data_IF_859721043082
#
_entry.id   IF_859721043082
#
_cell.length_a   1.000
_cell.length_b   1.000
_cell.length_c   1.000
_cell.angle_alpha   90.00
_cell.angle_beta   90.00
_cell.angle_gamma   90.00
#
_symmetry.space_group_name_H-M   'P 1'
#
loop_
_entity.id
_entity.type
_entity.pdbx_description
1 polymer ?
#
# COMPACT_ATOMS: atom_id res chain seq x y z
N UNK A 1 -27.34 -11.03 7.86
CA UNK A 1 -25.71 -11.15 7.29
C UNK A 1 -25.71 -11.52 9.04
N UNK A 2 -24.64 -12.62 8.62
CA UNK A 2 -24.17 -13.55 9.65
C UNK A 2 -22.78 -12.67 10.55
N UNK A 3 -22.74 -12.88 11.88
CA UNK A 3 -21.91 -12.13 12.71
C UNK A 3 -20.84 -11.63 12.14
N UNK A 4 -19.97 -12.67 11.33
CA UNK A 4 -18.52 -12.72 11.15
C UNK A 4 -18.49 -12.04 10.00
N UNK A 5 -19.51 -12.15 8.95
CA UNK A 5 -19.44 -11.54 7.69
C UNK A 5 -19.67 -9.22 8.16
N UNK A 6 -20.70 -9.41 9.10
CA UNK A 6 -20.76 -7.56 9.57
C UNK A 6 -19.49 -7.07 10.36
N UNK A 7 -18.52 -8.26 10.85
CA UNK A 7 -17.00 -7.72 11.41
C UNK A 7 -16.76 -7.78 10.34
N UNK A 8 -16.04 -8.61 9.47
CA UNK A 8 -15.37 -7.97 8.36
C UNK A 8 -15.31 -6.84 7.44
N UNK A 9 -17.19 -6.70 7.00
CA UNK A 9 -17.30 -5.41 6.64
C UNK A 9 -17.37 -4.06 7.10
N UNK A 10 -17.43 -4.42 8.92
CA UNK A 10 -16.93 -2.84 9.86
C UNK A 10 -15.17 -2.90 9.51
N UNK A 11 -14.78 -3.57 9.35
CA UNK A 11 -13.62 -3.73 9.04
C UNK A 11 -13.13 -3.14 7.80
N UNK A 12 -13.23 -3.48 6.39
CA UNK A 12 -12.95 -3.36 5.17
C UNK A 12 -13.33 -2.41 4.87
N UNK A 13 -14.70 -1.94 4.87
CA UNK A 13 -15.46 -1.28 4.14
C UNK A 13 -14.66 0.36 4.58
N UNK A 14 -14.38 0.88 5.41
CA UNK A 14 -13.54 1.97 6.44
C UNK A 14 -12.33 2.02 5.42
N UNK A 15 -11.91 0.75 5.50
CA UNK A 15 -9.94 0.91 5.03
C UNK A 15 -10.31 0.75 3.85
N UNK A 16 -11.17 0.03 3.04
CA UNK A 16 -11.34 0.55 1.57
C UNK A 16 -11.54 1.91 1.36
N UNK A 17 -12.20 2.77 1.73
CA UNK A 17 -12.33 4.53 2.12
C UNK A 17 -11.51 5.23 1.79
N UNK A 18 -10.65 4.76 2.72
CA UNK A 18 -9.11 5.29 3.28
C UNK A 18 -7.72 4.93 2.03
N UNK A 19 -8.16 3.82 1.74
CA UNK A 19 -7.24 3.60 0.28
C UNK A 19 -7.77 4.36 -0.93
N UNK A 20 -9.11 4.34 -1.30
CA UNK A 20 -9.55 5.00 -2.78
C UNK A 20 -9.32 6.62 -2.34
N UNK A 21 -9.16 7.21 -1.07
CA UNK A 21 -8.86 8.83 -0.70
C UNK A 21 -7.54 8.89 -1.29
N UNK A 22 -5.97 8.29 -1.13
CA UNK A 22 -4.81 8.35 -1.59
C UNK A 22 -4.56 9.11 -2.96
N UNK A 23 -5.15 8.02 -3.95
CA UNK A 23 -5.13 8.59 -5.18
C UNK A 23 -5.49 9.92 -5.81
N UNK A 24 -7.21 10.07 -4.94
CA UNK A 24 -7.48 11.42 -4.96
C UNK A 24 -6.31 12.57 -4.62
N UNK A 25 -5.85 12.60 -3.74
CA UNK A 25 -4.68 13.61 -3.30
C UNK A 25 -3.76 13.80 -4.29
N UNK A 26 -3.55 12.91 -4.96
CA UNK A 26 -2.28 13.08 -6.27
C UNK A 26 -2.96 13.55 -7.65
N UNK A 27 -4.13 13.40 -7.89
CA UNK A 27 -4.79 14.00 -8.74
C UNK A 27 -5.42 15.70 -8.46
N UNK A 28 -5.40 15.87 -6.94
CA UNK A 28 -5.62 17.12 -6.92
C UNK A 28 -3.96 17.99 -6.76
N UNK A 29 -3.08 17.61 -6.01
CA UNK A 29 -2.02 18.10 -6.46
C UNK A 29 -0.93 18.39 -7.89
N UNK A 30 -1.89 17.47 -8.62
CA UNK A 30 -1.82 17.85 -10.18
C UNK A 30 -2.34 18.32 -10.66
N UNK A 31 -3.51 18.64 -10.05
CA UNK A 31 -4.08 19.70 -10.62
C UNK A 31 -3.82 20.88 -10.21
N UNK A 32 -3.59 21.29 -9.24
CA UNK A 32 -3.24 22.60 -8.40
C UNK A 32 -1.50 23.07 -9.45
N UNK A 33 -0.80 21.87 -9.81
CA UNK A 33 0.29 22.13 -10.81
C UNK A 33 -0.12 22.44 -12.06
N UNK A 34 -1.09 21.79 -12.48
CA UNK A 34 -1.49 22.41 -13.66
C UNK A 34 -2.22 23.69 -14.17
N UNK A 35 -2.31 24.37 -13.02
CA UNK A 35 -2.96 25.34 -13.49
C UNK A 35 -1.53 26.55 -12.79
N UNK A 36 -0.50 26.34 -12.54
CA UNK A 36 0.49 27.41 -12.79
C UNK A 36 1.05 27.68 -13.78
N UNK A 37 0.24 27.58 -15.15
CA UNK A 37 1.12 27.73 -16.30
C UNK A 37 2.48 27.61 -16.94
N UNK A 38 3.29 26.53 -16.43
CA UNK A 38 4.21 25.78 -16.51
C UNK A 38 4.14 24.39 -17.03
N UNK A 39 4.12 23.38 -17.27
CA UNK A 39 4.23 22.40 -17.72
C UNK A 39 5.50 21.75 -16.71
N UNK A 40 6.38 22.53 -17.01
CA UNK A 40 7.59 21.80 -16.04
C UNK A 40 6.96 21.86 -14.62
N UNK A 41 6.23 22.90 -13.99
CA UNK A 41 5.62 21.99 -12.53
C UNK A 41 4.86 21.02 -12.13
N UNK A 42 4.13 20.16 -12.94
CA UNK A 42 3.36 19.41 -13.47
C UNK A 42 3.88 18.15 -13.22
N UNK A 43 5.37 18.39 -14.04
CA UNK A 43 6.03 17.02 -14.38
C UNK A 43 7.18 17.19 -13.33
N UNK A 44 7.74 17.97 -12.31
CA UNK A 44 8.24 18.00 -11.06
C UNK A 44 7.29 17.60 -9.95
N UNK A 45 6.21 17.94 -9.49
CA UNK A 45 5.01 17.49 -9.02
C UNK A 45 5.09 15.77 -9.29
N UNK A 46 5.22 15.54 -10.23
CA UNK A 46 5.06 13.88 -10.73
C UNK A 46 6.00 13.09 -10.39
N UNK A 47 7.34 13.89 -10.86
CA UNK A 47 8.22 13.32 -10.41
C UNK A 47 8.57 13.00 -8.94
N UNK A 48 8.01 14.35 -8.33
CA UNK A 48 8.52 14.09 -6.53
C UNK A 48 7.37 13.30 -5.73
N UNK A 49 6.60 13.25 -6.59
CA UNK A 49 5.58 12.67 -5.36
C UNK A 49 5.66 10.71 -5.94
N UNK A 50 6.30 10.60 -6.91
CA UNK A 50 7.03 9.04 -7.36
C UNK A 50 7.91 8.59 -6.45
N UNK A 51 8.90 9.31 -6.21
CA UNK A 51 9.62 9.59 -5.28
C UNK A 51 9.74 8.85 -4.02
N UNK A 52 8.39 10.09 -3.35
CA UNK A 52 8.11 9.70 -2.02
C UNK A 52 6.79 8.41 -2.23
N UNK A 53 6.11 7.91 -3.18
CA UNK A 53 5.45 7.02 -3.39
C UNK A 53 6.58 5.95 -2.90
N UNK A 54 7.02 5.63 -3.84
CA UNK A 54 8.78 4.27 -3.95
C UNK A 54 8.91 3.79 -1.95
N UNK A 55 9.36 5.10 -1.51
CA UNK A 55 10.04 5.35 -0.12
C UNK A 55 9.47 4.76 0.50
N UNK A 56 7.82 5.27 0.39
CA UNK A 56 6.79 4.87 1.71
C UNK A 56 5.53 3.85 1.51
N UNK A 57 5.98 2.97 0.35
CA UNK A 57 5.96 1.81 -0.11
C UNK A 57 6.76 0.84 0.20
N UNK A 58 8.07 0.92 0.34
CA UNK A 58 8.95 0.67 0.96
C UNK A 58 8.88 0.32 2.50
N UNK A 59 8.66 1.36 3.02
CA UNK A 59 8.29 1.34 4.39
C UNK A 59 7.16 0.96 5.06
N UNK A 60 5.83 0.93 4.30
CA UNK A 60 4.71 0.15 4.39
C UNK A 60 4.70 -1.17 5.48
N UNK A 61 6.02 -1.79 5.71
CA UNK A 61 5.97 -2.83 6.38
C UNK A 61 5.85 -2.51 7.97
N UNK A 62 6.25 -0.98 8.22
CA UNK A 62 5.90 -0.91 9.60
C UNK A 62 4.14 -0.22 9.89
N UNK A 63 3.25 -0.28 8.81
CA UNK A 63 2.02 -0.56 9.19
C UNK A 63 1.73 -2.22 9.33
N UNK A 64 2.00 -3.06 8.26
CA UNK A 64 1.57 -4.33 8.10
C UNK A 64 2.53 -4.76 9.39
N UNK A 65 3.56 -5.27 9.97
CA UNK A 65 3.72 -5.76 10.88
C UNK A 65 3.59 -5.06 12.66
N UNK A 66 3.09 -3.80 12.58
CA UNK A 66 2.32 -3.54 13.73
C UNK A 66 0.72 -3.93 13.83
N UNK A 67 0.38 -3.90 12.73
CA UNK A 67 -1.07 -4.68 12.66
C UNK A 67 -1.05 -6.26 13.04
N UNK A 68 -0.46 -6.80 12.42
CA UNK A 68 -0.36 -8.25 12.88
C UNK A 68 -0.06 -8.83 14.33
N UNK A 69 1.52 -7.91 14.78
CA UNK A 69 1.67 -8.23 16.06
C UNK A 69 0.59 -7.42 17.28
N UNK A 70 -0.19 -6.74 17.15
CA UNK A 70 -1.07 -5.83 17.59
C UNK A 70 -2.33 -6.34 17.89
N UNK A 71 -2.92 -7.00 16.18
CA UNK A 71 -4.31 -8.02 16.93
C UNK A 71 -4.01 -9.31 17.32
N UNK A 72 -2.54 -10.04 17.55
CA UNK A 72 -2.68 -10.84 18.18
C UNK A 72 -2.13 -10.72 19.87
N UNK A 73 -1.54 -10.07 20.12
CA UNK A 73 -1.71 -8.94 21.59
C UNK A 73 -2.77 -9.28 22.26
N UNK A 74 -4.12 -8.53 21.19
CA UNK A 74 -5.12 -8.13 21.18
C UNK A 74 -5.99 -8.92 22.01
N UNK A 75 -5.91 -10.63 20.36
CA UNK A 75 -6.36 -11.62 20.59
C UNK A 75 -5.84 -12.62 21.98
N UNK A 76 -4.73 -12.49 22.82
CA UNK A 76 -4.29 -13.02 24.25
C UNK A 76 -4.54 -11.90 25.22
N UNK A 77 -5.40 -11.03 24.73
CA UNK A 77 -5.70 -10.08 25.96
C UNK A 77 -4.29 -9.35 26.71
N UNK A 78 -2.99 -9.51 25.85
CA UNK A 78 -1.92 -8.75 26.30
C UNK A 78 -2.10 -7.36 26.21
N UNK A 79 -2.95 -6.54 27.09
CA UNK A 79 -2.70 -4.65 27.08
C UNK A 79 -1.20 -4.32 27.13
N UNK A 80 -0.82 -4.80 27.81
CA UNK A 80 0.52 -4.60 28.34
C UNK A 80 1.04 -4.63 26.73
N UNK A 81 1.54 -5.79 26.31
CA UNK A 81 2.23 -6.04 24.75
C UNK A 81 1.36 -5.01 23.99
N UNK A 82 0.24 -4.76 23.58
CA UNK A 82 -0.31 -3.95 22.91
C UNK A 82 0.05 -2.76 23.09
N UNK A 83 0.52 -1.91 24.00
CA UNK A 83 1.00 -0.60 24.08
C UNK A 83 2.42 -0.88 24.40
N UNK A 84 3.18 -1.85 24.16
CA UNK A 84 4.51 -1.92 24.03
C UNK A 84 4.77 -1.75 22.48
N UNK A 85 3.80 -2.94 21.97
CA UNK A 85 4.18 -2.69 20.16
C UNK A 85 3.64 -1.70 19.32
N UNK A 86 3.14 -0.28 20.08
CA UNK A 86 2.91 1.13 19.69
C UNK A 86 4.02 1.73 19.95
N UNK A 87 4.51 1.79 20.89
CA UNK A 87 5.62 2.31 21.52
C UNK A 87 6.98 2.34 20.16
N UNK A 88 7.44 0.32 20.67
CA UNK A 88 7.92 0.67 19.48
C UNK A 88 8.20 0.40 18.30
N UNK A 89 6.69 0.29 17.73
CA UNK A 89 6.56 0.76 16.23
C UNK A 89 6.27 1.83 15.74
N UNK A 90 6.27 3.74 16.91
CA UNK A 90 6.43 4.74 17.13
C UNK A 90 8.24 4.97 16.83
N UNK A 91 9.56 4.08 17.80
CA UNK A 91 10.62 4.36 17.87
C UNK A 91 11.14 3.89 16.85
N UNK A 92 10.82 3.15 16.15
CA UNK A 92 11.17 2.41 15.14
C UNK A 92 10.96 3.04 13.88
N UNK A 93 9.83 3.88 13.45
CA UNK A 93 9.41 4.91 12.74
C UNK A 93 10.13 5.62 12.97
N UNK A 94 10.61 6.79 13.68
CA UNK A 94 10.75 8.00 14.07
C UNK A 94 12.39 7.65 13.74
N UNK A 95 12.91 6.53 14.40
CA UNK A 95 14.51 6.03 13.99
C UNK A 95 14.90 5.74 12.59
N UNK A 96 13.89 5.53 12.03
CA UNK A 96 13.90 5.60 10.15
C UNK A 96 13.63 6.36 9.32
N UNK A 97 12.78 7.52 9.67
CA UNK A 97 12.69 8.73 9.50
C UNK A 97 14.04 9.70 9.72
N UNK A 98 14.33 9.24 10.72
CA UNK A 98 15.71 10.79 11.14
C UNK A 98 16.95 9.60 10.19
N UNK A 99 17.29 8.50 9.95
CA UNK A 99 18.11 7.99 8.87
C UNK A 99 17.89 8.56 7.26
N UNK A 100 16.32 8.53 6.96
CA UNK A 100 16.08 9.16 5.81
C UNK A 100 16.54 11.06 5.66
N UNK A 101 16.24 11.68 6.94
CA UNK A 101 16.65 12.59 7.01
C UNK A 101 18.23 12.84 7.28
N UNK A 102 18.74 12.09 7.89
CA UNK A 102 20.46 12.58 7.37
C UNK A 102 20.83 11.88 6.21
N UNK A 103 20.60 10.76 5.95
CA UNK A 103 20.48 10.63 4.41
C UNK A 103 19.85 11.04 3.41
N UNK A 104 19.24 11.91 3.31
CA UNK A 104 18.50 12.96 2.85
C UNK A 104 19.15 13.46 1.28
N UNK A 105 20.08 13.80 1.51
CA UNK A 105 21.27 14.62 0.01
C UNK A 105 21.36 13.38 -0.65
N UNK A 106 21.66 11.84 -0.89
CA UNK A 106 22.73 11.07 -1.40
C UNK A 106 21.20 10.27 -1.58
N UNK A 107 20.13 10.27 -1.28
CA UNK A 107 18.58 9.52 -1.10
C UNK A 107 18.26 10.75 -2.27
N UNK A 108 17.55 11.58 -2.77
CA UNK A 108 17.23 12.80 -3.42
C UNK A 108 17.43 12.34 -4.69
N UNK A 109 19.15 12.74 -4.35
CA UNK A 109 20.74 12.51 -5.85
C UNK A 109 20.19 11.26 -6.64
N UNK A 110 20.03 10.12 -5.59
CA UNK A 110 20.22 8.90 -6.56
C UNK A 110 18.76 8.49 -6.85
N UNK A 111 17.14 9.32 -6.82
CA UNK A 111 16.53 9.02 -7.35
C UNK A 111 16.23 10.07 -8.27
N UNK A 112 16.27 11.02 -8.40
CA UNK A 112 16.29 11.99 -9.02
C UNK A 112 17.23 11.73 -10.19
N UNK A 113 18.41 11.25 -10.37
CA UNK A 113 19.65 10.95 -11.25
C UNK A 113 18.70 9.23 -12.01
N UNK A 114 18.32 8.34 -10.85
CA UNK A 114 17.44 7.53 -11.73
C UNK A 114 16.07 7.55 -12.35
N UNK A 115 15.05 8.78 -12.49
CA UNK A 115 14.26 9.15 -13.32
C UNK A 115 14.48 9.89 -14.82
N UNK A 116 16.15 10.13 -14.45
CA UNK A 116 16.75 10.75 -15.81
C UNK A 116 15.45 11.76 -16.32
N UNK A 117 15.68 12.40 -15.75
CA UNK A 117 13.92 13.76 -16.14
C UNK A 117 15.00 15.20 -16.65
N UNK A 118 14.80 15.88 -17.25
CA UNK A 118 15.09 17.22 -18.61
C UNK A 118 15.65 18.09 -17.02
N UNK A 119 16.44 18.52 -17.26
CA UNK A 119 17.48 19.37 -16.05
C UNK A 119 16.12 20.56 -15.18
N UNK A 120 15.32 20.86 -16.40
CA UNK A 120 14.49 21.72 -15.83
C UNK A 120 13.32 21.68 -14.63
N UNK A 121 12.80 19.89 -15.22
CA UNK A 121 12.30 19.12 -13.98
C UNK A 121 13.04 18.73 -12.81
N UNK A 122 14.23 18.19 -13.27
CA UNK A 122 14.99 17.62 -12.26
C UNK A 122 15.47 18.94 -11.46
N UNK A 123 15.17 20.17 -11.57
CA UNK A 123 15.85 21.31 -10.54
C UNK A 123 14.71 21.18 -9.57
N UNK A 124 13.64 21.45 -10.07
CA UNK A 124 12.13 21.91 -9.30
C UNK A 124 11.33 20.40 -8.51
N UNK A 125 12.17 19.28 -9.29
CA UNK A 125 11.56 18.32 -8.60
C UNK A 125 12.68 17.95 -7.12
N UNK A 126 13.52 18.52 -7.06
CA UNK A 126 14.81 18.35 -6.14
C UNK A 126 14.01 19.50 -4.77
N UNK A 127 13.84 20.89 -5.53
CA UNK A 127 12.96 21.44 -4.56
C UNK A 127 11.96 20.93 -3.67
N UNK A 128 11.08 20.03 -4.53
CA UNK A 128 9.77 19.54 -4.09
C UNK A 128 10.56 18.77 -3.03
N UNK A 129 11.88 17.53 -3.36
CA UNK A 129 11.72 17.06 -2.53
C UNK A 129 12.62 17.26 -1.24
N UNK A 130 13.22 18.42 -0.86
CA UNK A 130 14.43 18.55 0.22
C UNK A 130 12.95 19.29 0.99
N UNK A 131 11.50 19.44 0.55
CA UNK A 131 10.31 20.23 1.24
C UNK A 131 10.14 18.80 1.79
N UNK A 132 9.29 18.12 1.33
CA UNK A 132 8.37 16.64 1.42
C UNK A 132 9.72 15.64 2.10
N UNK A 133 10.88 15.80 2.17
CA UNK A 133 11.48 15.04 3.29
C UNK A 133 11.32 14.89 4.38
N UNK A 134 10.83 16.24 5.23
CA UNK A 134 10.33 16.81 6.29
C UNK A 134 9.51 16.14 7.27
N UNK A 135 8.39 15.67 6.05
CA UNK A 135 7.48 14.96 6.63
C UNK A 135 7.60 13.75 6.18
N UNK A 136 8.48 12.78 6.34
CA UNK A 136 9.13 11.52 6.96
C UNK A 136 8.62 11.24 8.33
N UNK A 137 8.86 11.85 9.13
CA UNK A 137 8.48 11.53 10.60
C UNK A 137 7.61 11.55 10.92
N UNK A 138 6.41 12.09 10.45
CA UNK A 138 5.01 12.42 10.35
C UNK A 138 4.23 11.15 9.59
N UNK A 139 4.90 10.97 8.72
CA UNK A 139 3.96 9.96 7.80
C UNK A 139 5.01 8.16 8.17
N UNK A 140 5.80 8.27 8.78
CA UNK A 140 6.12 6.95 9.23
C UNK A 140 5.61 6.62 10.29
N UNK A 141 5.36 7.38 11.16
CA UNK A 141 5.36 7.63 12.74
C UNK A 141 3.13 6.86 12.06
N UNK A 142 2.60 7.66 11.28
CA UNK A 142 1.21 7.40 10.92
C UNK A 142 0.87 6.30 10.67
N UNK A 143 2.03 5.93 9.77
CA UNK A 143 1.90 4.35 9.19
C UNK A 143 1.95 3.15 10.71
N UNK A 144 3.19 3.23 11.45
CA UNK A 144 2.65 3.18 12.89
C UNK A 144 1.32 3.03 13.87
N UNK A 145 0.77 3.73 13.68
CA UNK A 145 -0.11 4.18 14.26
C UNK A 145 -1.27 3.53 13.61
N UNK A 146 -1.46 3.67 12.34
CA UNK A 146 -2.47 3.67 11.38
C UNK A 146 -2.60 1.59 11.22
N UNK A 147 -1.22 0.71 11.20
CA UNK A 147 -1.11 -0.29 11.53
C UNK A 147 -1.59 -1.32 12.93
N UNK A 148 -1.38 -0.04 14.19
CA UNK A 148 -2.03 -0.52 15.58
C UNK A 148 -3.30 -0.01 15.30
N UNK A 149 -4.14 0.59 14.98
CA UNK A 149 -5.59 0.91 14.72
C UNK A 149 -6.72 -0.41 14.41
N UNK A 150 -5.78 -0.89 12.94
CA UNK A 150 -6.12 -1.94 12.45
C UNK A 150 -5.48 -3.20 12.78
N UNK A 151 -4.97 -3.36 13.87
CA UNK A 151 -4.94 -4.36 14.49
C UNK A 151 -5.73 -4.88 15.97
N UNK A 152 -5.81 -3.41 16.34
CA UNK A 152 -7.29 -2.82 17.27
C UNK A 152 -8.68 -2.63 16.89
N UNK A 153 -8.71 -3.30 15.67
CA UNK A 153 -9.97 -4.13 14.72
C UNK A 153 -11.00 -2.25 14.70
N UNK A 154 -10.17 -1.30 14.85
CA UNK A 154 -10.87 -0.05 14.31
C UNK A 154 -10.01 1.14 12.90
N UNK A 155 -10.54 0.56 12.21
CA UNK A 155 -10.09 1.24 10.84
C UNK A 155 -10.99 2.28 10.71
N UNK A 156 -12.07 3.01 11.35
CA UNK A 156 -12.72 4.50 11.50
C UNK A 156 -11.63 5.22 11.77
N UNK A 157 -10.80 4.74 12.40
CA UNK A 157 -10.06 6.18 13.22
C UNK A 157 -9.12 6.33 11.66
N UNK A 158 -8.53 5.28 11.30
CA UNK A 158 -7.52 5.52 9.91
C UNK A 158 -8.14 6.37 8.72
N UNK A 159 -9.43 5.72 8.69
CA UNK A 159 -10.22 6.31 7.67
C UNK A 159 -10.22 7.82 8.02
N UNK A 160 -10.69 8.46 9.19
CA UNK A 160 -11.35 9.50 9.51
C UNK A 160 -10.14 10.33 9.49
N UNK A 161 -8.47 9.97 9.87
CA UNK A 161 -7.45 10.60 10.07
C UNK A 161 -7.10 10.69 8.45
N UNK A 162 -7.33 9.65 7.01
CA UNK A 162 -7.09 9.67 5.88
C UNK A 162 -7.88 11.13 5.26
N UNK A 163 -9.01 11.23 5.21
CA UNK A 163 -10.28 12.02 4.64
C UNK A 163 -9.41 13.64 5.18
N UNK A 164 -9.79 13.59 6.73
CA UNK A 164 -8.68 15.32 7.21
C UNK A 164 -8.12 15.56 6.46
N UNK A 165 -6.52 14.42 6.48
CA UNK A 165 -5.50 14.90 6.04
C UNK A 165 -5.61 15.42 4.48
N UNK A 166 -6.42 14.70 3.36
CA UNK A 166 -6.90 14.85 1.74
C UNK A 166 -7.10 16.62 2.57
N UNK A 167 -8.17 16.64 3.47
CA UNK A 167 -9.02 17.94 3.41
C UNK A 167 -7.64 18.89 3.65
N UNK A 168 -6.85 18.75 4.30
CA UNK A 168 -5.95 19.85 5.33
C UNK A 168 -4.89 19.99 4.01
N UNK A 169 -4.73 18.96 3.04
CA UNK A 169 -3.63 19.10 1.96
C UNK A 169 -4.09 20.02 0.85
N UNK A 170 -6.06 19.40 0.18
CA UNK A 170 -5.85 20.43 -0.81
C UNK A 170 -6.10 21.69 0.25
N UNK A 171 -7.08 22.23 1.07
CA UNK A 171 -6.83 23.83 1.53
C UNK A 171 -5.05 24.46 1.77
N UNK A 172 -4.00 23.73 2.31
CA UNK A 172 -2.69 23.97 2.65
C UNK A 172 -2.32 24.26 0.70
N UNK A 173 -2.28 23.43 0.24
CA UNK A 173 -1.52 23.42 -1.31
C UNK A 173 -1.85 24.64 -1.78
N UNK A 174 -3.73 24.63 -2.06
CA UNK A 174 -4.16 25.43 -3.03
C UNK A 174 -3.68 26.92 -1.81
N UNK A 175 -3.82 27.44 -0.67
CA UNK A 175 -3.33 28.56 0.02
C UNK A 175 -1.69 29.00 0.18
N UNK A 176 -1.33 28.24 -0.45
CA UNK A 176 0.35 28.10 -0.37
C UNK A 176 0.31 28.64 -1.83
N UNK A 177 0.00 27.86 -2.80
CA UNK A 177 0.48 28.18 -4.16
C UNK A 177 -0.61 29.54 -4.46
N UNK A 178 -1.77 29.79 -4.47
CA UNK A 178 -2.85 30.67 -4.86
C UNK A 178 -2.75 32.20 -3.86
N UNK A 179 -2.47 31.96 -2.31
CA UNK A 179 -2.56 33.63 -1.94
C UNK A 179 -0.93 33.44 -1.39
N UNK A 180 -0.19 32.73 -1.27
CA UNK A 180 1.30 33.09 -0.98
C UNK A 180 2.30 33.10 -2.30
N UNK A 181 1.90 33.00 -3.55
CA UNK A 181 2.55 32.49 -4.92
C UNK A 181 3.23 31.77 -4.61
N UNK A 182 3.26 30.87 -4.09
CA UNK A 182 4.33 29.75 -4.33
C UNK A 182 3.91 28.77 -5.24
N UNK A 183 4.96 27.93 -5.60
CA UNK A 183 5.19 27.14 -6.84
C UNK A 183 4.67 25.47 -6.43
N UNK A 184 5.58 25.25 -7.15
CA UNK A 184 5.92 23.50 -6.77
C UNK A 184 6.20 23.38 -5.16
N UNK A 185 7.19 24.67 -4.62
CA UNK A 185 7.41 24.36 -2.99
C UNK A 185 5.71 24.47 -2.18
N UNK A 186 4.63 24.81 -2.53
CA UNK A 186 3.92 25.08 -1.79
C UNK A 186 2.98 23.89 -1.66
N UNK A 187 2.84 23.41 -3.25
CA UNK A 187 1.82 22.03 -3.27
C UNK A 187 3.03 20.98 -2.31
N UNK A 188 4.50 21.02 -2.19
CA UNK A 188 5.47 19.72 -1.50
C UNK A 188 5.43 20.56 0.48
N UNK A 189 4.76 22.01 0.97
CA UNK A 189 4.76 22.60 1.80
C UNK A 189 3.16 21.47 2.64
N UNK A 190 2.43 22.09 1.12
CA UNK A 190 0.58 21.53 1.77
C UNK A 190 0.66 20.43 2.22
N UNK A 191 1.75 19.03 1.43
CA UNK A 191 1.59 17.84 1.85
C UNK A 191 2.26 17.39 2.99
N UNK A 192 3.37 18.41 3.58
CA UNK A 192 3.96 18.06 4.68
C UNK A 192 2.86 18.51 5.96
N UNK A 193 2.36 19.58 5.79
CA UNK A 193 1.25 20.71 6.67
C UNK A 193 0.17 19.28 6.95
N UNK A 194 -0.12 18.33 5.84
CA UNK A 194 -0.82 17.41 6.24
C UNK A 194 -0.65 16.53 6.63
N UNK A 195 0.52 15.66 6.02
CA UNK A 195 1.42 14.88 7.43
C UNK A 195 1.12 14.81 8.35
N UNK A 196 2.09 16.40 8.90
CA UNK A 196 1.88 16.40 10.36
C UNK A 196 0.30 16.92 11.35
N UNK A 197 -0.44 17.10 10.37
CA UNK A 197 -1.52 17.17 11.23
C UNK A 197 -2.57 15.76 11.10
N UNK A 198 -2.26 14.92 10.43
CA UNK A 198 -2.88 13.54 10.64
C UNK A 198 -2.29 12.87 11.69
N UNK A 199 -0.70 13.12 11.86
CA UNK A 199 -0.16 12.75 13.37
C UNK A 199 -0.33 12.93 14.65
N UNK A 200 -0.82 14.46 14.62
CA UNK A 200 -1.31 15.23 15.82
C UNK A 200 -2.64 14.67 16.12
N UNK A 201 -3.37 14.53 14.97
CA UNK A 201 -4.88 14.59 15.22
C UNK A 201 -5.23 13.01 15.84
N UNK A 202 -3.97 12.12 15.03
CA UNK A 202 -3.99 10.49 15.39
C UNK A 202 -3.04 10.62 16.71
N UNK A 203 -2.31 11.09 17.44
CA UNK A 203 -1.99 11.14 18.64
C UNK A 203 -3.17 11.63 19.75
N UNK A 204 -3.63 12.55 19.09
CA UNK A 204 -5.24 12.92 20.10
C UNK A 204 -6.19 11.94 19.94
N UNK A 205 -6.40 11.33 19.21
CA UNK A 205 -7.58 10.40 19.01
C UNK A 205 -6.95 9.32 19.76
N UNK A 206 -5.92 9.01 19.62
CA UNK A 206 -5.16 7.98 20.91
C UNK A 206 -5.44 8.01 22.04
N UNK A 207 -5.05 9.12 21.93
CA UNK A 207 -5.13 10.06 23.92
C UNK A 207 -6.63 9.72 24.53
N UNK A 208 -7.46 9.96 23.39
CA UNK A 208 -9.00 10.35 23.82
C UNK A 208 -9.45 8.89 24.33
N UNK A 209 -9.05 7.70 22.87
CA UNK A 209 -9.47 6.59 23.09
C UNK A 209 -9.18 6.06 23.78
N UNK A 210 -7.61 5.43 23.96
CA UNK A 210 -6.61 4.49 24.79
C UNK A 210 -6.17 5.25 25.55
N UNK A 211 -5.85 6.23 25.96
CA UNK A 211 -4.88 6.51 26.50
C UNK A 211 -4.78 6.35 28.05
N UNK A 212 -5.97 6.63 28.58
CA UNK A 212 -6.55 6.21 29.76
C UNK A 212 -6.01 4.75 30.30
N UNK A 213 -6.09 3.84 29.36
CA UNK A 213 -5.61 2.64 29.71
C UNK A 213 -4.43 1.79 29.08
N UNK A 214 -4.00 2.47 28.24
CA UNK A 214 -2.47 1.79 27.89
C UNK A 214 -1.58 3.32 28.09
N UNK A 215 -1.75 4.48 28.45
CA UNK A 215 -0.40 4.91 28.78
C UNK A 215 0.40 4.72 29.90
N UNK A 216 -0.38 4.33 31.34
CA UNK A 216 0.08 3.65 32.21
C UNK A 216 1.24 2.38 31.99
N UNK A 217 1.02 1.60 30.90
CA UNK A 217 1.49 0.02 30.82
C UNK A 217 2.51 0.28 29.78
N UNK A 218 3.40 1.95 29.01
CA UNK A 218 4.44 1.80 28.21
C UNK A 218 5.26 1.85 29.23
N UNK A 219 6.13 0.78 29.17
CA UNK A 219 7.95 0.90 29.80
C UNK A 219 8.41 1.19 29.32
N UNK A 220 9.65 2.38 29.03
CA UNK A 220 10.04 3.07 28.39
C UNK A 220 11.79 2.09 28.63
N UNK A 221 12.24 1.58 29.71
CA UNK A 221 12.82 0.84 29.51
C UNK A 221 13.33 -0.49 28.50
N UNK A 222 11.71 -1.18 28.60
CA UNK A 222 11.25 -2.15 28.19
C UNK A 222 10.87 -2.11 26.42
N UNK A 223 10.71 -0.89 25.77
CA UNK A 223 11.35 -0.34 24.20
C UNK A 223 12.33 -1.25 23.79
N UNK A 224 13.69 -0.89 23.90
CA UNK A 224 15.02 -1.02 23.55
C UNK A 224 14.63 -3.12 23.90
N UNK A 225 13.84 -3.56 24.47
CA UNK A 225 14.02 -5.40 24.57
C UNK A 225 15.00 -5.78 23.96
N UNK A 226 15.72 -6.49 23.44
CA UNK A 226 16.50 -7.16 22.81
C UNK A 226 15.86 -8.10 21.82
N UNK A 227 15.38 -8.91 22.77
CA UNK A 227 14.44 -9.84 22.21
C UNK A 227 13.40 -9.95 21.55
N UNK A 228 12.42 -8.56 22.32
CA UNK A 228 11.57 -8.07 21.47
C UNK A 228 11.67 -7.11 20.14
N UNK A 229 12.65 -6.60 19.89
CA UNK A 229 13.02 -5.82 18.90
C UNK A 229 13.51 -6.94 17.91
N UNK A 230 14.23 -7.73 18.04
CA UNK A 230 15.14 -8.88 17.25
C UNK A 230 13.36 -9.43 16.27
N UNK A 231 12.53 -9.35 17.14
CA UNK A 231 11.28 -10.42 16.85
C UNK A 231 10.45 -9.31 16.05
N UNK A 232 10.04 -7.80 16.37
CA UNK A 232 9.76 -6.76 15.63
C UNK A 232 10.52 -6.44 14.39
N UNK A 233 11.73 -6.86 14.32
CA UNK A 233 12.78 -6.43 12.99
C UNK A 233 12.43 -7.90 12.00
N UNK A 234 12.76 -8.87 12.55
CA UNK A 234 12.14 -10.06 11.90
C UNK A 234 11.27 -10.47 10.79
N UNK A 235 9.89 -9.69 11.59
CA UNK A 235 8.68 -9.83 10.96
C UNK A 235 8.35 -8.24 9.78
N UNK A 236 9.07 -7.08 10.19
CA UNK A 236 9.52 -6.45 9.11
C UNK A 236 10.45 -6.41 8.07
N UNK A 237 11.57 -7.27 8.44
CA UNK A 237 12.53 -7.51 7.27
C UNK A 237 11.88 -8.14 5.90
N UNK A 238 11.24 -9.53 6.85
CA UNK A 238 10.34 -10.13 5.71
C UNK A 238 9.54 -9.34 5.19
N UNK A 239 8.54 -8.41 5.51
CA UNK A 239 7.99 -7.67 4.35
C UNK A 239 8.19 -6.69 3.63
N UNK A 240 9.37 -6.34 4.55
CA UNK A 240 10.03 -5.32 3.86
C UNK A 240 10.89 -6.30 1.97
N UNK A 241 11.21 -7.14 2.58
CA UNK A 241 12.11 -7.99 1.20
C UNK A 241 11.10 -8.36 0.41
N UNK A 242 9.76 -8.81 1.15
CA UNK A 242 8.59 -9.38 0.50
C UNK A 242 8.39 -7.65 -0.62
N UNK A 243 8.37 -6.34 -0.14
CA UNK A 243 7.84 -5.57 -0.87
C UNK A 243 9.03 -5.39 -2.15
N UNK A 244 10.00 -5.41 -1.79
CA UNK A 244 11.13 -5.33 -3.24
C UNK A 244 10.94 -6.88 -4.04
N UNK A 245 10.35 -7.25 -3.94
CA UNK A 245 9.78 -8.12 -5.19
C UNK A 245 8.53 -7.89 -5.88
N UNK A 246 7.53 -7.06 -4.89
CA UNK A 246 6.43 -6.59 -5.90
C UNK A 246 6.84 -5.05 -6.31
N UNK A 247 8.02 -4.64 -5.88
CA UNK A 247 8.56 -3.32 -6.62
C UNK A 247 9.14 -3.35 -7.82
N UNK A 248 9.94 -4.35 -7.84
CA UNK A 248 10.67 -5.17 -8.98
C UNK A 248 9.91 -5.67 -10.22
N UNK A 249 8.96 -6.53 -9.52
CA UNK A 249 8.12 -7.18 -10.67
C UNK A 249 6.89 -5.44 -11.52
N UNK A 250 6.84 -4.86 -10.59
CA UNK A 250 5.95 -3.39 -11.33
C UNK A 250 6.92 -2.63 -12.04
N UNK A 251 8.11 -2.51 -11.25
CA UNK A 251 9.02 -1.63 -12.20
C UNK A 251 9.59 -2.35 -13.63
N UNK A 252 9.49 -3.46 -13.32
CA UNK A 252 10.17 -4.13 -14.82
C UNK A 252 9.00 -4.31 -15.92
N UNK A 253 7.43 -4.34 -15.11
CA UNK A 253 6.77 -4.54 -15.93
C UNK A 253 6.53 -3.13 -17.13
N UNK A 254 6.51 -1.89 -15.74
CA UNK A 254 6.43 -0.47 -16.82
C UNK A 254 7.70 -0.45 -17.80
N UNK A 255 8.75 -0.90 -17.38
CA UNK A 255 10.16 -0.75 -18.57
C UNK A 255 9.95 -1.92 -19.58
N UNK A 256 9.62 -2.84 -19.32
CA UNK A 256 9.50 -3.80 -20.30
C UNK A 256 8.21 -3.44 -21.49
N UNK A 257 7.02 -2.92 -20.77
CA UNK A 257 6.19 -2.36 -21.80
C UNK A 257 6.99 -0.83 -22.71
N UNK A 258 7.29 0.03 -21.98
CA UNK A 258 8.04 0.63 -22.64
C UNK A 258 8.81 0.21 -24.08
N UNK A 259 9.15 -0.47 -24.18
CA UNK A 259 10.49 -1.29 -24.95
C UNK A 259 9.53 -1.72 -26.33
N UNK A 260 8.25 -1.69 -26.26
CA UNK A 260 6.87 -2.01 -26.82
C UNK A 260 6.41 -0.83 -27.54
N UNK A 261 6.48 0.32 -27.41
CA UNK A 261 6.39 1.72 -28.01
C UNK A 261 5.91 2.24 -26.86
N UNK A 262 5.67 3.81 -27.56
CA UNK A 262 4.41 4.81 -26.74
C UNK A 262 2.73 4.27 -26.31
N UNK A 263 2.79 3.79 -27.88
CA UNK A 263 0.62 3.63 -27.58
C UNK A 263 0.71 2.07 -26.65
N UNK A 264 1.90 1.24 -26.64
CA UNK A 264 1.64 0.17 -25.78
C UNK A 264 2.23 0.10 -24.06
N UNK A 265 2.73 0.96 -24.23
CA UNK A 265 3.11 1.82 -22.68
C UNK A 265 1.38 2.58 -22.33
N UNK A 266 1.52 3.37 -23.03
CA UNK A 266 0.14 3.97 -22.74
C UNK A 266 -1.04 3.17 -22.17
N UNK A 267 -1.19 1.74 -23.06
CA UNK A 267 -2.06 0.60 -22.53
C UNK A 267 -1.95 -0.21 -21.43
N UNK A 268 -0.69 -0.39 -20.95
CA UNK A 268 -0.22 -0.93 -19.68
C UNK A 268 -0.72 0.00 -18.68
N UNK A 269 -0.17 1.51 -18.86
CA UNK A 269 -0.34 2.18 -17.72
C UNK A 269 -1.74 1.93 -17.53
N UNK A 270 -3.15 2.34 -18.34
CA UNK A 270 -4.15 2.47 -18.39
C UNK A 270 -5.04 1.23 -17.64
N UNK A 271 -4.51 0.01 -17.76
CA UNK A 271 -5.03 -1.21 -17.71
C UNK A 271 -4.65 -1.39 -16.78
N UNK A 272 -3.43 -1.24 -16.15
CA UNK A 272 -2.77 -1.03 -14.43
C UNK A 272 -3.62 -0.48 -13.66
N UNK A 273 -4.47 0.21 -13.90
CA UNK A 273 -4.97 1.65 -13.09
C UNK A 273 -6.68 0.22 -12.79
N UNK A 274 -6.49 -0.23 -13.54
CA UNK A 274 -8.16 -1.54 -13.21
C UNK A 274 -7.51 -2.69 -12.12
N UNK A 275 -5.82 -2.71 -12.10
CA UNK A 275 -5.38 -4.04 -11.29
C UNK A 275 -5.35 -2.76 -10.03
N UNK A 276 -4.88 -1.92 -9.85
CA UNK A 276 -5.37 -0.44 -8.80
C UNK A 276 -6.28 -0.56 -8.29
N UNK A 277 -7.43 -0.19 -9.04
CA UNK A 277 -8.76 -0.16 -8.53
C UNK A 277 -9.10 -1.73 -7.38
N UNK A 278 -8.32 -2.19 -8.61
CA UNK A 278 -9.31 -3.86 -7.22
C UNK A 278 -8.20 -4.15 -6.51
N UNK A 279 -7.37 -3.90 -6.45
CA UNK A 279 -6.15 -4.02 -5.09
C UNK A 279 -6.82 -3.14 -3.69
N UNK A 280 -7.45 -1.73 -4.15
CA UNK A 280 -7.48 -0.95 -3.26
C UNK A 280 -8.71 -1.67 -2.49
N UNK A 281 -9.81 -2.23 -3.21
CA UNK A 281 -10.57 -2.99 -2.29
C UNK A 281 -10.39 -4.42 -1.77
N UNK A 282 -8.98 -4.98 -2.29
CA UNK A 282 -8.86 -6.44 -1.89
C UNK A 282 -8.12 -6.13 -0.43
N UNK A 283 -7.18 -4.95 -0.60
CA UNK A 283 -7.01 -4.84 0.56
C UNK A 283 -7.34 -4.31 1.70
N UNK A 284 -8.69 -3.49 1.82
CA UNK A 284 -9.44 -3.43 2.57
C UNK A 284 -10.00 -4.74 3.29
N UNK A 285 -10.07 -5.87 2.68
CA UNK A 285 -10.26 -7.16 2.65
C UNK A 285 -9.03 -7.74 3.62
N UNK A 286 -8.03 -7.39 2.59
CA UNK A 286 -6.81 -7.86 3.91
C UNK A 286 -6.64 -7.67 5.29
N UNK A 287 -7.12 -6.19 5.36
CA UNK A 287 -7.08 -5.41 6.26
C UNK A 287 -8.04 -6.09 7.79
N UNK A 288 -9.11 -6.67 7.07
CA UNK A 288 -10.04 -7.17 7.72
C UNK A 288 -9.25 -8.48 7.99
N UNK A 289 -8.37 -9.40 7.66
CA UNK A 289 -8.30 -10.49 7.82
C UNK A 289 -6.92 -10.57 8.28
N UNK A 290 -6.04 -8.86 8.24
CA UNK A 290 -4.91 -8.85 9.85
C UNK A 290 -5.42 -9.02 10.70
N UNK A 291 -6.77 -7.88 11.10
CA UNK A 291 -7.34 -7.69 12.17
C UNK A 291 -7.85 -8.71 12.67
N UNK A 292 -8.73 -9.51 12.45
CA UNK A 292 -9.91 -10.75 12.91
C UNK A 292 -8.90 -12.02 12.88
N UNK A 293 -8.64 -12.30 12.19
CA UNK A 293 -7.60 -13.70 12.04
C UNK A 293 -6.61 -13.22 13.20
N UNK A 294 -5.58 -12.48 13.09
CA UNK A 294 -4.60 -12.26 13.80
C UNK A 294 -5.14 -12.25 15.70
N UNK A 295 -6.03 -11.73 15.89
CA UNK A 295 -6.90 -11.88 16.95
C UNK A 295 -7.22 -12.88 17.20
N UNK A 296 -7.90 -13.71 16.06
CA UNK A 296 -8.15 -15.04 16.86
C UNK A 296 -7.48 -16.26 16.82
N UNK A 297 -6.52 -15.86 15.61
CA UNK A 297 -4.75 -16.93 16.18
C UNK A 297 -4.37 -16.34 17.49
N UNK A 298 -4.18 -15.77 18.48
CA UNK A 298 -3.77 -14.60 19.16
C UNK A 298 -4.06 -15.69 20.31
N UNK A 299 -5.97 -15.66 20.16
CA UNK A 299 -6.91 -16.18 21.24
C UNK A 299 -6.78 -17.79 20.83
N UNK A 300 -6.17 -18.38 20.35
CA UNK A 300 -6.44 -19.85 19.88
C UNK A 300 -7.47 -20.46 19.63
N UNK A 301 -8.15 -19.46 19.21
CA UNK A 301 -9.56 -20.19 18.72
C UNK A 301 -9.30 -20.32 17.14
N UNK A 302 -9.47 -21.58 17.32
CA UNK A 302 -9.37 -22.37 15.99
C UNK A 302 -10.40 -22.57 14.78
N UNK A 303 -11.30 -22.75 15.30
CA UNK A 303 -12.93 -22.98 14.85
C UNK A 303 -12.75 -21.57 13.91
N UNK A 304 -13.52 -20.57 14.57
CA UNK A 304 -13.86 -19.22 14.21
C UNK A 304 -12.45 -18.44 13.49
N UNK A 305 -11.53 -19.05 13.63
CA UNK A 305 -10.05 -18.51 12.82
C UNK A 305 -10.63 -19.27 11.38
N UNK A 306 -10.41 -20.49 10.82
CA UNK A 306 -11.01 -21.29 9.68
C UNK A 306 -12.24 -20.77 9.24
N UNK A 307 -13.25 -20.11 9.79
CA UNK A 307 -14.39 -20.11 9.46
C UNK A 307 -14.53 -18.33 8.62
N UNK A 308 -13.60 -17.78 9.53
CA UNK A 308 -13.36 -16.13 9.44
C UNK A 308 -12.64 -16.59 7.82
N UNK A 309 -11.54 -16.95 7.58
CA UNK A 309 -10.70 -17.14 6.63
C UNK A 309 -12.04 -17.98 4.80
N UNK A 310 -12.80 -18.66 5.73
CA UNK A 310 -13.37 -19.01 4.17
C UNK A 310 -14.62 -17.44 4.01
N UNK A 311 -14.92 -17.18 4.70
CA UNK A 311 -15.87 -16.04 5.06
C UNK A 311 -14.64 -15.31 3.61
N UNK A 312 -13.57 -14.72 4.34
CA UNK A 312 -12.95 -13.64 3.40
C UNK A 312 -13.06 -14.05 2.01
N UNK A 313 -12.66 -15.28 1.96
CA UNK A 313 -12.48 -16.34 0.76
C UNK A 313 -13.63 -15.79 -0.29
N UNK A 314 -14.82 -16.13 0.26
CA UNK A 314 -16.28 -16.17 -0.06
C UNK A 314 -16.62 -14.92 -0.63
N UNK A 315 -16.22 -13.60 0.14
CA UNK A 315 -15.96 -12.23 -0.09
C UNK A 315 -15.26 -11.89 -1.39
N UNK A 316 -14.05 -12.24 -1.35
CA UNK A 316 -13.02 -12.20 -2.18
C UNK A 316 -13.10 -13.06 -3.73
N UNK A 317 -13.97 -13.66 -3.72
CA UNK A 317 -14.58 -14.80 -5.06
C UNK A 317 -15.80 -13.17 -5.86
N UNK A 318 -16.82 -13.47 -4.74
CA UNK A 318 -17.86 -12.38 -4.59
C UNK A 318 -17.55 -11.18 -6.22
N UNK A 319 -16.08 -10.82 -5.41
CA UNK A 319 -15.80 -9.58 -5.75
C UNK A 319 -14.89 -9.35 -7.05
N UNK A 320 -14.39 -10.59 -7.09
CA UNK A 320 -13.58 -10.78 -8.10
C UNK A 320 -14.72 -11.40 -9.34
N UNK A 321 -15.71 -11.87 -9.27
CA UNK A 321 -16.87 -12.24 -10.55
C UNK A 321 -17.63 -11.11 -10.80
N UNK A 322 -17.37 -9.75 -9.57
CA UNK A 322 -18.19 -8.55 -10.27
C UNK A 322 -17.12 -8.00 -10.95
N UNK A 323 -15.73 -7.63 -10.09
CA UNK A 323 -14.87 -6.77 -11.05
C UNK A 323 -14.42 -7.36 -12.08
N UNK A 324 -14.77 -8.69 -12.56
CA UNK A 324 -14.73 -9.36 -14.22
C UNK A 324 -15.18 -9.36 -14.65
N UNK A 325 -16.40 -9.09 -14.28
CA UNK A 325 -17.79 -8.88 -15.61
C UNK A 325 -17.58 -7.38 -15.66
N UNK A 326 -17.79 -6.20 -14.39
CA UNK A 326 -17.49 -5.13 -15.08
C UNK A 326 -16.44 -4.75 -15.84
N UNK A 327 -14.84 -5.06 -15.96
CA UNK A 327 -14.09 -4.80 -16.82
C UNK A 327 -13.83 -5.53 -17.86
N UNK A 328 -14.76 -6.96 -18.21
CA UNK A 328 -15.12 -7.45 -19.45
C UNK A 328 -16.18 -7.11 -20.13
N UNK A 329 -16.97 -6.46 -19.64
CA UNK A 329 -17.89 -5.40 -20.39
C UNK A 329 -18.35 -4.20 -20.45
N UNK A 330 -17.77 -3.55 -19.42
CA UNK A 330 -17.63 -2.04 -19.38
C UNK A 330 -16.13 -1.59 -19.36
N UNK A 331 -14.84 -2.34 -19.67
CA UNK A 331 -13.83 -1.98 -19.94
C UNK A 331 -13.29 -0.53 -20.71
N UNK A 332 -13.88 -1.44 -22.11
CA UNK A 332 -13.88 -0.29 -22.68
C UNK A 332 -14.58 1.51 -22.73
N UNK A 333 -15.72 1.62 -22.41
CA UNK A 333 -16.37 2.79 -21.65
C UNK A 333 -15.29 3.13 -20.20
N UNK A 334 -14.35 2.34 -19.49
CA UNK A 334 -13.92 3.15 -18.52
C UNK A 334 -12.80 3.35 -19.07
N UNK A 335 -12.03 2.81 -20.18
CA UNK A 335 -11.10 3.09 -20.81
C UNK A 335 -10.94 4.51 -21.27
N UNK A 336 -12.30 5.09 -22.09
CA UNK A 336 -12.54 5.88 -23.30
C UNK A 336 -12.83 7.30 -21.84
N UNK A 337 -13.29 6.82 -20.42
CA UNK A 337 -13.29 8.06 -19.46
C UNK A 337 -11.86 8.25 -19.41
N UNK A 338 -10.61 7.94 -19.57
CA UNK A 338 -9.60 7.88 -18.85
C UNK A 338 -8.31 8.85 -20.07
N UNK A 339 -9.09 8.40 -21.04
CA UNK A 339 -8.54 8.81 -22.45
C UNK A 339 -9.34 9.04 -23.82
N UNK A 340 -8.79 10.14 -24.33
CA UNK A 340 -9.48 10.89 -26.11
C UNK A 340 -8.34 9.91 -26.88
N UNK A 341 -7.31 9.28 -27.00
CA UNK A 341 -6.95 8.66 -27.91
C UNK A 341 -7.18 7.59 -28.43
N UNK A 342 -8.07 7.41 -29.65
CA UNK A 342 -8.96 6.65 -30.21
C UNK A 342 -7.76 5.42 -30.76
N UNK A 343 -6.33 5.58 -30.72
CA UNK A 343 -5.54 4.55 -31.22
C UNK A 343 -5.26 3.64 -29.85
N UNK A 344 -5.12 4.64 -28.49
CA UNK A 344 -4.30 3.23 -27.18
C UNK A 344 -6.05 3.01 -26.77
N UNK A 345 -7.58 3.42 -27.04
CA UNK A 345 -8.80 2.70 -26.35
C UNK A 345 -8.95 1.34 -27.65
N UNK A 346 -8.37 1.68 -28.98
CA UNK A 346 -8.44 0.76 -29.84
C UNK A 346 -7.61 -0.33 -29.54
N UNK A 347 -6.06 -0.38 -29.53
CA UNK A 347 -5.71 -1.18 -28.74
C UNK A 347 -5.73 -1.80 -27.43
N UNK A 348 -5.95 -0.77 -26.83
CA UNK A 348 -6.31 -1.83 -25.24
C UNK A 348 -7.27 -2.69 -25.48
N UNK A 349 -8.22 -2.95 -26.49
CA UNK A 349 -9.12 -4.24 -26.51
C UNK A 349 -8.51 -5.36 -26.84
N UNK A 350 -7.33 -5.68 -27.17
CA UNK A 350 -6.61 -6.77 -27.13
C UNK A 350 -5.86 -7.25 -25.96
N UNK A 351 -6.09 -6.37 -25.11
CA UNK A 351 -5.18 -6.95 -23.84
C UNK A 351 -6.26 -6.57 -22.65
N UNK A 352 -7.42 -6.48 -23.09
CA UNK A 352 -8.46 -6.03 -22.18
C UNK A 352 -8.82 -7.69 -21.33
N UNK A 353 -8.60 -8.58 -21.98
CA UNK A 353 -8.94 -9.85 -21.44
C UNK A 353 -8.12 -10.11 -20.04
N UNK A 354 -6.87 -9.54 -20.21
CA UNK A 354 -5.76 -9.81 -19.70
C UNK A 354 -6.05 -8.98 -18.11
N UNK A 355 -6.58 -7.92 -18.51
CA UNK A 355 -6.84 -6.97 -17.28
C UNK A 355 -8.19 -8.12 -16.13
N UNK A 356 -9.38 -8.25 -17.14
CA UNK A 356 -10.44 -8.83 -16.90
C UNK A 356 -9.92 -10.12 -16.21
N UNK A 357 -8.76 -10.91 -16.36
CA UNK A 357 -8.64 -12.30 -15.65
C UNK A 357 -7.86 -11.15 -14.21
N UNK A 358 -7.62 -10.33 -14.09
CA UNK A 358 -6.51 -9.77 -12.85
C UNK A 358 -7.39 -10.05 -11.56
N UNK A 359 -8.81 -10.22 -11.36
CA UNK A 359 -9.83 -10.34 -10.28
C UNK A 359 -9.35 -11.90 -9.57
N UNK A 360 -9.22 -12.35 -10.59
CA UNK A 360 -9.51 -14.12 -10.39
C UNK A 360 -7.95 -14.44 -9.73
N UNK A 361 -7.23 -14.33 -10.43
CA UNK A 361 -5.69 -14.50 -10.15
C UNK A 361 -5.14 -14.06 -9.36
N UNK A 362 -5.79 -12.54 -8.55
CA UNK A 362 -4.82 -11.97 -7.59
C UNK A 362 -5.83 -12.31 -6.23
N UNK A 363 -6.94 -12.28 -6.04
CA UNK A 363 -7.60 -12.54 -4.92
C UNK A 363 -7.50 -13.50 -4.20
N UNK A 364 -6.50 -14.35 -4.09
CA UNK A 364 -5.77 -15.62 -3.13
C UNK A 364 -4.80 -14.70 -2.65
N UNK A 365 -4.07 -13.83 -3.54
CA UNK A 365 -3.29 -13.47 -2.63
C UNK A 365 -3.10 -12.28 -1.83
N UNK A 366 -4.24 -11.70 -2.65
CA UNK A 366 -4.29 -10.38 -1.04
C UNK A 366 -5.02 -11.02 -0.24
N UNK A 367 -6.33 -12.06 -0.07
CA UNK A 367 -6.64 -12.71 1.06
C UNK A 367 -5.76 -13.21 2.20
N UNK A 368 -4.65 -13.94 1.43
CA UNK A 368 -3.66 -14.92 2.19
C UNK A 368 -2.78 -13.92 3.14
N UNK A 369 -2.65 -12.75 1.99
CA UNK A 369 -1.65 -11.59 2.74
C UNK A 369 -1.71 -11.13 4.28
N UNK A 370 -3.14 -10.95 3.96
CA UNK A 370 -4.14 -11.00 5.35
C UNK A 370 -3.74 -11.30 6.52
N UNK A 371 -4.16 -12.45 5.95
CA UNK A 371 -3.84 -13.66 6.81
C UNK A 371 -2.46 -13.81 7.42
N UNK A 372 -1.98 -13.84 6.49
CA UNK A 372 -0.35 -14.49 6.88
C UNK A 372 0.41 -13.17 7.70
N UNK A 373 0.22 -12.15 7.44
CA UNK A 373 0.44 -10.88 8.33
C UNK A 373 -0.15 -11.12 9.43
N UNK A 374 -1.67 -10.88 10.04
CA UNK A 374 -2.32 -11.23 10.84
C UNK A 374 -1.69 -12.67 11.79
N UNK A 375 -1.28 -13.35 11.59
CA UNK A 375 -0.56 -14.57 12.29
C UNK A 375 1.08 -14.44 12.19
N UNK A 376 1.71 -13.25 11.70
CA UNK A 376 3.38 -12.67 11.87
C UNK A 376 3.81 -14.13 10.66
N UNK A 377 3.15 -14.75 10.30
CA UNK A 377 3.54 -16.15 9.36
C UNK A 377 4.33 -15.04 8.25
N UNK A 378 5.49 -14.17 8.44
CA UNK A 378 6.11 -13.46 7.43
C UNK A 378 7.15 -14.02 6.44
N UNK A 379 7.62 -14.68 7.13
CA UNK A 379 8.67 -15.83 6.01
C UNK A 379 7.23 -16.50 4.47
N UNK A 380 6.48 -17.19 5.05
CA UNK A 380 6.06 -17.75 4.12
C UNK A 380 5.31 -17.05 3.08
N UNK A 381 4.78 -15.84 3.53
CA UNK A 381 4.37 -14.31 2.67
C UNK A 381 5.99 -13.77 1.60
N UNK A 382 6.91 -13.89 2.30
CA UNK A 382 8.36 -13.52 1.87
C UNK A 382 8.31 -14.79 0.50
N UNK A 383 8.32 -15.87 0.81
CA UNK A 383 9.04 -17.13 0.31
C UNK A 383 7.80 -17.19 -1.24
N UNK A 384 6.37 -17.02 -1.13
CA UNK A 384 5.21 -16.78 -1.93
C UNK A 384 5.83 -15.47 -3.23
N UNK A 385 5.93 -14.55 -2.41
CA UNK A 385 6.88 -13.53 -3.25
C UNK A 385 8.02 -13.57 -4.56
N UNK A 386 8.94 -14.16 -3.90
CA UNK A 386 10.19 -14.86 -3.95
C UNK A 386 9.62 -15.28 -5.25
N UNK A 387 9.30 -16.53 -5.09
CA UNK A 387 8.73 -18.22 -6.22
C UNK A 387 8.08 -17.68 -7.55
N UNK A 388 7.20 -16.05 -6.65
CA UNK A 388 6.22 -15.89 -7.72
C UNK A 388 6.89 -14.64 -8.96
N UNK A 389 7.40 -13.49 -7.97
CA UNK A 389 8.64 -13.08 -9.16
C UNK A 389 9.87 -13.53 -10.05
N UNK A 390 9.93 -15.05 -9.08
CA UNK A 390 11.13 -15.73 -10.50
C UNK A 390 10.15 -16.62 -11.31
N UNK A 391 8.72 -16.78 -11.11
CA UNK A 391 7.68 -17.27 -12.23
C UNK A 391 7.74 -16.43 -13.28
N UNK A 392 7.51 -15.01 -12.89
CA UNK A 392 7.25 -13.81 -13.61
C UNK A 392 8.33 -13.44 -14.31
N UNK A 393 9.48 -13.35 -14.20
CA UNK A 393 10.57 -13.33 -15.00
C UNK A 393 10.81 -14.44 -16.11
N UNK A 394 10.69 -15.93 -15.64
CA UNK A 394 11.06 -16.95 -16.22
C UNK A 394 9.63 -17.51 -17.62
N UNK A 395 8.59 -16.73 -17.19
CA UNK A 395 7.66 -16.63 -18.20
C UNK A 395 7.76 -15.89 -18.88
N UNK A 396 7.96 -14.46 -18.60
CA UNK A 396 8.47 -13.20 -19.40
C UNK A 396 9.59 -14.04 -20.46
N UNK A 397 10.86 -14.29 -19.84
CA UNK A 397 12.48 -14.17 -20.27
C UNK A 397 12.15 -15.79 -21.80
N UNK A 398 10.80 -16.57 -21.26
CA UNK A 398 10.92 -17.79 -22.18
C UNK A 398 9.75 -17.07 -23.46
N UNK A 399 8.66 -16.32 -23.35
CA UNK A 399 7.64 -16.17 -24.19
C UNK A 399 7.66 -14.36 -24.75
N UNK A 400 8.77 -13.88 -24.55
CA UNK A 400 8.75 -12.48 -24.94
C UNK A 400 8.59 -12.56 -26.00
N UNK A 401 9.77 -12.96 -26.50
CA UNK A 401 9.66 -13.30 -28.25
C UNK A 401 9.25 -13.63 -29.30
N UNK A 402 8.12 -14.44 -28.71
CA UNK A 402 6.59 -14.90 -29.46
C UNK A 402 5.22 -13.79 -29.17
N UNK A 403 5.20 -13.55 -27.69
CA UNK A 403 4.17 -13.36 -27.87
C UNK A 403 4.21 -11.73 -27.04
N UNK A 404 5.49 -11.06 -27.41
CA UNK A 404 5.42 -9.69 -27.18
C UNK A 404 4.87 -9.06 -25.77
N UNK A 405 3.99 -7.83 -25.86
CA UNK A 405 3.51 -7.67 -24.77
C UNK A 405 2.27 -8.61 -23.77
N UNK A 406 1.62 -9.52 -24.99
CA UNK A 406 1.15 -10.78 -24.01
C UNK A 406 1.98 -11.36 -23.39
N UNK A 407 3.09 -11.78 -23.75
CA UNK A 407 4.10 -12.46 -22.55
C UNK A 407 3.71 -11.37 -21.49
N UNK A 408 4.26 -10.64 -21.26
CA UNK A 408 4.12 -9.11 -20.31
C UNK A 408 2.89 -9.65 -19.03
N UNK A 409 2.14 -9.50 -19.78
CA UNK A 409 0.26 -9.91 -19.24
C UNK A 409 0.27 -11.16 -18.66
N UNK A 410 0.51 -11.98 -19.68
CA UNK A 410 0.47 -13.38 -18.85
C UNK A 410 1.46 -13.43 -17.76
N UNK A 411 2.74 -13.05 -17.79
CA UNK A 411 3.90 -12.97 -16.62
C UNK A 411 2.82 -12.57 -15.12
N UNK A 412 2.53 -11.32 -15.37
CA UNK A 412 1.82 -10.94 -14.34
C UNK A 412 0.94 -11.41 -13.91
N UNK A 413 0.10 -12.56 -14.72
CA UNK A 413 -1.34 -13.22 -14.14
C UNK A 413 -0.40 -14.52 -13.25
N UNK A 414 0.71 -14.92 -13.86
CA UNK A 414 1.04 -15.79 -13.23
C UNK A 414 1.72 -15.46 -12.14
N UNK A 415 2.67 -14.34 -11.90
CA UNK A 415 2.97 -13.82 -10.25
C UNK A 415 1.81 -13.89 -9.79
N UNK A 416 0.47 -13.16 -9.96
CA UNK A 416 -0.53 -12.93 -9.04
C UNK A 416 -0.46 -14.16 -8.64
N UNK A 417 -1.42 -15.35 -9.61
CA UNK A 417 -1.49 -16.79 -9.42
C UNK A 417 -0.63 -17.32 -8.49
N UNK A 418 0.41 -17.33 -8.81
CA UNK A 418 1.59 -18.17 -7.66
C UNK A 418 1.62 -17.99 -6.80
N UNK A 419 1.54 -16.33 -6.08
CA UNK A 419 1.35 -16.02 -4.73
C UNK A 419 0.55 -16.46 -4.22
N UNK A 420 -0.78 -16.76 -4.87
CA UNK A 420 -1.90 -17.29 -4.38
C UNK A 420 -2.21 -18.94 -4.16
N UNK A 421 -1.76 -19.70 -4.88
CA UNK A 421 -1.28 -20.69 -4.70
C UNK A 421 0.31 -21.32 -3.82
N UNK A 422 1.26 -20.58 -3.67
CA UNK A 422 2.13 -20.75 -2.40
C UNK A 422 1.68 -21.13 -1.44
N UNK A 423 0.89 -19.59 -1.08
CA UNK A 423 0.38 -18.63 0.32
C UNK A 423 -0.85 -20.22 0.76
N UNK A 424 -1.66 -20.65 0.05
CA UNK A 424 -2.52 -21.75 0.01
C UNK A 424 -1.78 -22.82 0.30
N UNK A 425 -0.85 -22.90 -0.24
CA UNK A 425 -0.49 -24.47 0.03
C UNK A 425 0.69 -24.39 1.83
N UNK A 426 0.79 -23.18 1.59
CA UNK A 426 1.70 -23.00 3.15
C UNK A 426 0.61 -22.77 4.00
N UNK A 427 0.35 -22.06 3.84
CA UNK A 427 -1.35 -22.17 4.68
C UNK A 427 -1.59 -23.47 5.40
N UNK A 428 -1.83 -24.49 4.62
CA UNK A 428 -3.06 -25.63 4.46
C UNK A 428 -1.65 -26.19 5.43
N UNK A 429 -0.11 -26.52 5.29
CA UNK A 429 0.45 -27.01 6.28
C UNK A 429 0.39 -26.64 7.61
N UNK A 430 0.27 -24.90 7.94
CA UNK A 430 0.51 -24.49 8.99
C UNK A 430 -1.05 -25.27 9.70
N UNK A 431 -1.91 -25.25 9.15
CA UNK A 431 -3.02 -26.10 9.86
C UNK A 431 -2.97 -27.54 10.06
N UNK A 432 -2.00 -28.26 9.59
CA UNK A 432 -2.20 -29.36 9.86
C UNK A 432 -0.56 -30.33 10.53
N UNK A 433 0.34 -28.83 10.56
CA UNK A 433 1.20 -29.26 11.67
C UNK A 433 1.40 -29.53 12.78
N UNK A 434 0.17 -29.20 13.27
CA UNK A 434 -0.32 -28.83 14.62
C UNK A 434 -1.49 -29.68 15.34
#
# INVERSE_FOLDING_TARGET
MNNTDSKILRIAVPSIISNVTVPLLGIVDMAIAGHMGDAVYIAAVAVGSMIFNVIYWLCGFLRMGTSGMTSQALGRRDLKGVAMIMARGMSVALAIASAILVLQLPIGRLAIWMVGAEDSVSHMAWRYFCICVWGAPAMLSLYALTGWYVGMQNTRLPMMISIMQNVVNIIASFTFVYVFGMKVEGVAMGTVVAQYAGIIVSAWLWTRTYGARLFHRICWREIMETDALKRFFAVNRDIFLRTLFLVAVNFFFLSAGASYGAVVLAVNTLLMQLFTLFSYVMDGFAYAGEALCGRLYGAGNKAEFSRTIGRLFRWGIALSAVYTAVYAFGGEGFLSLLTDDAKVVSASSSYLLWAAAIPFCGMAAFVWDGVFIGVTATRGMLLSSAIAAISFFLVYALLHTTLQNHALWLAFLVFLAMRGVVQSFLAYRMAFSN
#
